data_IF_279055099524
#
_entry.id   IF_279055099524
#
_cell.length_a   1.000
_cell.length_b   1.000
_cell.length_c   1.000
_cell.angle_alpha   90.00
_cell.angle_beta   90.00
_cell.angle_gamma   90.00
#
_symmetry.space_group_name_H-M   'P 1'
#
loop_
_entity.id
_entity.type
_entity.pdbx_description
1 polymer ?
#
# COMPACT_ATOMS: atom_id res chain seq x y z
N UNK A 1 -8.39 38.16 6.84
CA UNK A 1 -6.45 36.78 6.94
C UNK A 1 -6.79 35.76 6.16
N UNK A 2 -6.12 35.08 5.27
CA UNK A 2 -5.72 34.05 4.69
C UNK A 2 -4.82 33.06 4.96
N UNK A 3 -4.91 32.30 6.05
CA UNK A 3 -4.12 31.36 6.75
C UNK A 3 -3.71 30.17 5.51
N UNK A 4 -3.97 29.92 4.63
CA UNK A 4 -3.83 29.02 3.83
C UNK A 4 -4.07 28.96 2.46
N UNK A 5 -3.41 29.02 1.24
CA UNK A 5 -3.31 28.80 -0.12
C UNK A 5 -4.38 27.81 -0.19
N UNK A 6 -4.93 27.61 -1.40
CA UNK A 6 -5.22 26.38 -2.49
C UNK A 6 -6.89 26.64 -3.11
N UNK A 7 -7.65 25.27 -3.00
CA UNK A 7 -9.07 25.58 -2.74
C UNK A 7 -10.17 25.64 -2.83
N UNK A 8 -10.87 27.12 -3.39
CA UNK A 8 -11.76 27.74 -2.18
C UNK A 8 -12.60 26.89 -2.28
N UNK A 9 -13.25 25.57 -2.32
CA UNK A 9 -14.02 24.49 -2.23
C UNK A 9 -13.40 23.96 -0.83
N UNK A 10 -11.93 23.72 -1.09
CA UNK A 10 -11.52 22.77 -0.12
C UNK A 10 -11.27 23.62 1.65
N UNK A 11 -11.48 24.93 1.63
CA UNK A 11 -11.63 26.02 2.29
C UNK A 11 -13.21 25.77 3.38
N UNK A 12 -13.93 26.27 2.06
CA UNK A 12 -15.38 26.24 2.47
C UNK A 12 -15.73 24.94 3.31
N UNK A 13 -15.30 23.88 3.06
CA UNK A 13 -15.39 22.48 3.22
C UNK A 13 -14.83 22.60 4.74
N UNK A 14 -13.92 23.30 4.88
CA UNK A 14 -12.92 22.99 6.61
C UNK A 14 -13.31 23.71 7.46
N UNK A 15 -14.24 24.78 6.87
CA UNK A 15 -15.15 26.18 7.86
C UNK A 15 -16.67 25.32 8.25
N UNK A 16 -17.25 24.68 7.06
CA UNK A 16 -18.27 23.93 7.34
C UNK A 16 -18.12 22.70 8.93
N UNK A 17 -16.83 22.31 8.72
CA UNK A 17 -16.55 21.08 9.60
C UNK A 17 -16.44 21.84 11.04
N UNK A 18 -15.62 23.10 10.98
CA UNK A 18 -15.14 23.79 12.11
C UNK A 18 -16.10 24.55 12.64
N UNK A 19 -17.29 24.41 11.95
CA UNK A 19 -18.41 25.42 12.78
C UNK A 19 -18.68 25.15 14.52
N UNK A 20 -18.69 26.21 15.37
CA UNK A 20 -18.55 26.16 16.14
C UNK A 20 -20.03 25.45 17.35
N UNK A 21 -21.32 25.87 16.15
CA UNK A 21 -22.50 25.66 16.14
C UNK A 21 -23.07 24.06 15.51
N UNK A 22 -23.13 23.09 16.83
CA UNK A 22 -23.37 21.91 16.75
C UNK A 22 -24.75 21.54 15.28
N UNK A 23 -25.70 22.56 15.52
CA UNK A 23 -26.82 22.19 14.24
C UNK A 23 -26.09 23.21 13.26
N UNK A 24 -25.55 23.51 12.25
CA UNK A 24 -24.92 24.32 11.68
C UNK A 24 -23.56 23.47 10.90
N UNK A 25 -23.10 22.38 11.70
CA UNK A 25 -21.72 21.69 11.56
C UNK A 25 -22.59 20.53 10.70
N UNK A 26 -21.31 20.62 9.36
CA UNK A 26 -21.60 19.47 8.80
C UNK A 26 -21.29 17.71 9.12
N UNK A 27 -22.89 17.32 8.96
CA UNK A 27 -22.40 16.41 9.69
C UNK A 27 -21.83 15.16 8.73
N UNK A 28 -21.54 13.88 8.95
CA UNK A 28 -20.53 13.11 8.22
C UNK A 28 -21.13 12.81 6.95
N UNK A 29 -22.76 12.59 6.79
CA UNK A 29 -23.01 12.08 5.49
C UNK A 29 -23.03 12.85 4.65
N UNK A 30 -23.43 14.45 5.02
CA UNK A 30 -23.49 15.61 3.98
C UNK A 30 -21.84 15.96 3.95
N UNK A 31 -20.87 15.77 4.34
CA UNK A 31 -19.31 16.40 4.14
C UNK A 31 -19.16 15.46 2.88
N UNK A 32 -19.45 13.87 2.23
CA UNK A 32 -19.45 13.07 1.52
C UNK A 32 -20.05 13.72 0.43
N UNK A 33 -20.74 14.50 0.24
CA UNK A 33 -21.62 15.14 -0.64
C UNK A 33 -21.17 16.64 -1.10
N UNK A 34 -20.18 17.08 -0.05
CA UNK A 34 -19.65 18.62 -0.28
C UNK A 34 -18.91 18.45 -1.55
N UNK A 35 -19.10 19.43 -2.64
CA UNK A 35 -18.44 19.53 -4.33
C UNK A 35 -16.88 19.51 -4.01
N UNK A 36 -16.32 19.98 -2.75
CA UNK A 36 -14.63 19.64 -2.75
C UNK A 36 -14.11 18.13 -3.05
N UNK A 37 -15.40 17.21 -2.45
CA UNK A 37 -15.33 16.23 -2.31
C UNK A 37 -15.66 15.50 -4.18
N UNK A 38 -16.97 15.52 -4.27
CA UNK A 38 -17.60 15.78 -5.52
C UNK A 38 -16.84 16.09 -7.06
N UNK A 39 -16.16 17.06 -6.58
CA UNK A 39 -15.58 18.15 -7.49
C UNK A 39 -14.85 17.26 -8.71
N UNK A 40 -15.66 17.18 -9.99
CA UNK A 40 -15.59 17.10 -11.20
C UNK A 40 -14.40 16.01 -11.04
N UNK A 41 -15.79 14.76 -12.00
CA UNK A 41 -15.30 13.49 -12.64
C UNK A 41 -14.68 13.70 -13.71
N UNK A 42 -14.18 14.91 -13.71
CA UNK A 42 -13.40 15.11 -15.10
C UNK A 42 -11.86 15.50 -15.30
N UNK A 43 -11.35 15.51 -14.31
CA UNK A 43 -9.59 15.50 -13.92
C UNK A 43 -9.50 14.08 -13.18
N UNK A 44 -9.85 12.99 -13.16
CA UNK A 44 -8.78 11.90 -13.44
C UNK A 44 -8.62 11.61 -14.41
N UNK A 45 -7.95 12.68 -15.07
CA UNK A 45 -6.92 12.35 -16.55
C UNK A 45 -6.16 10.96 -16.16
N UNK A 46 -6.71 9.85 -15.71
CA UNK A 46 -5.72 8.31 -15.51
C UNK A 46 -5.63 8.06 -16.79
N UNK A 47 -4.80 9.09 -17.97
CA UNK A 47 -4.27 8.94 -19.10
C UNK A 47 -3.19 7.30 -18.40
N UNK A 48 -2.95 7.07 -17.08
CA UNK A 48 -2.48 5.64 -16.97
C UNK A 48 -2.51 4.60 -17.64
N UNK A 49 -2.26 4.65 -19.17
CA UNK A 49 -2.69 3.31 -19.67
C UNK A 49 -2.16 1.66 -18.75
N UNK A 50 -2.12 2.17 -17.79
CA UNK A 50 -1.57 1.13 -16.66
C UNK A 50 -2.75 0.59 -15.82
N UNK A 51 -3.17 0.17 -15.48
CA UNK A 51 -4.28 -0.54 -15.10
C UNK A 51 -3.64 -0.76 -13.52
N UNK A 52 -4.68 -0.04 -12.67
CA UNK A 52 -4.36 -0.28 -11.18
C UNK A 52 -4.77 -1.63 -10.54
N UNK A 53 -5.31 -2.49 -11.64
CA UNK A 53 -6.10 -3.94 -11.45
C UNK A 53 -5.00 -4.74 -11.47
N UNK A 54 -3.96 -4.67 -12.32
CA UNK A 54 -2.87 -5.76 -12.53
C UNK A 54 -1.59 -5.16 -11.72
N UNK A 55 -1.42 -5.53 -10.68
CA UNK A 55 -0.27 -5.24 -9.94
C UNK A 55 -0.18 -7.10 -8.69
N UNK A 56 -0.58 -7.76 -9.39
CA UNK A 56 -0.34 -8.84 -8.73
C UNK A 56 0.00 -10.16 -9.90
N UNK A 57 1.18 -9.56 -10.49
CA UNK A 57 2.42 -10.99 -10.67
C UNK A 57 2.87 -10.34 -12.39
N UNK A 58 4.21 -9.33 -11.74
CA UNK A 58 5.10 -9.37 -12.99
C UNK A 58 5.95 -10.53 -13.15
N UNK A 59 5.57 -11.73 -12.98
CA UNK A 59 6.60 -12.87 -12.88
C UNK A 59 6.29 -13.62 -14.27
N UNK A 60 5.93 -12.75 -15.45
CA UNK A 60 5.91 -13.37 -16.51
C UNK A 60 7.24 -13.61 -17.78
N UNK A 61 7.19 -14.78 -17.17
CA UNK A 61 8.49 -15.23 -17.61
C UNK A 61 9.77 -15.35 -16.86
N UNK A 62 9.71 -15.34 -15.33
CA UNK A 62 11.18 -15.70 -14.52
C UNK A 62 11.19 -16.97 -14.91
N UNK A 63 11.09 -18.09 -15.62
CA UNK A 63 11.07 -19.56 -15.69
C UNK A 63 12.27 -19.85 -14.86
N UNK A 64 12.22 -20.31 -13.05
CA UNK A 64 12.85 -21.24 -12.47
C UNK A 64 13.54 -22.51 -12.66
N UNK A 65 14.75 -22.46 -13.05
CA UNK A 65 15.69 -23.64 -13.83
C UNK A 65 15.42 -24.83 -13.00
N UNK A 66 14.71 -25.70 -13.11
CA UNK A 66 14.61 -26.89 -12.53
C UNK A 66 15.90 -27.39 -11.91
N UNK A 67 16.94 -27.56 -12.33
CA UNK A 67 18.21 -27.49 -12.24
C UNK A 67 18.83 -26.89 -10.71
N UNK A 68 18.28 -25.49 -10.75
CA UNK A 68 18.84 -24.74 -9.44
C UNK A 68 18.17 -25.19 -8.48
N UNK A 69 16.74 -25.60 -8.49
CA UNK A 69 16.16 -25.84 -7.46
C UNK A 69 16.43 -27.21 -6.62
N UNK A 70 17.00 -28.36 -7.74
CA UNK A 70 17.63 -29.43 -7.43
C UNK A 70 18.73 -29.23 -6.48
N UNK A 71 19.46 -28.67 -7.34
CA UNK A 71 21.10 -27.86 -6.94
C UNK A 71 20.73 -27.25 -4.88
N UNK A 72 19.83 -26.16 -4.55
CA UNK A 72 19.51 -25.36 -4.06
C UNK A 72 19.17 -26.49 -3.02
N UNK A 73 17.88 -27.56 -2.92
CA UNK A 73 17.74 -28.52 -2.29
C UNK A 73 19.14 -29.44 -1.72
N UNK A 74 20.08 -30.12 -2.42
CA UNK A 74 21.24 -30.66 -1.82
C UNK A 74 21.82 -29.78 -0.99
N UNK A 75 22.17 -28.42 -1.29
CA UNK A 75 23.28 -27.63 -0.10
C UNK A 75 22.28 -27.15 1.16
N UNK A 76 20.78 -27.37 0.89
CA UNK A 76 20.00 -27.37 2.29
C UNK A 76 20.26 -28.24 3.10
N UNK A 77 20.23 -29.68 2.46
CA UNK A 77 20.80 -30.86 3.20
C UNK A 77 21.80 -30.92 3.61
N UNK A 78 22.90 -30.52 2.67
CA UNK A 78 24.43 -30.09 3.56
C UNK A 78 24.48 -29.77 4.27
N UNK A 79 24.32 -28.36 3.90
CA UNK A 79 23.91 -27.47 5.63
C UNK A 79 23.56 -27.79 6.64
N UNK A 80 22.24 -28.40 6.73
CA UNK A 80 21.47 -28.94 7.83
C UNK A 80 22.45 -29.99 8.65
N UNK A 81 22.63 -31.08 7.71
CA UNK A 81 23.78 -32.12 8.38
C UNK A 81 24.93 -31.48 8.98
N UNK A 82 25.55 -30.49 8.45
CA UNK A 82 26.38 -29.77 8.82
C UNK A 82 26.44 -29.15 10.66
N UNK A 83 25.46 -28.32 10.41
CA UNK A 83 24.72 -27.91 11.50
C UNK A 83 24.28 -29.18 12.56
N UNK A 84 23.91 -30.26 11.81
CA UNK A 84 24.01 -31.08 13.45
C UNK A 84 25.03 -32.01 13.36
N UNK A 85 26.18 -32.06 12.76
CA UNK A 85 27.78 -32.36 13.24
C UNK A 85 28.48 -31.25 14.24
N UNK A 86 28.10 -29.79 13.99
CA UNK A 86 28.61 -29.20 14.80
C UNK A 86 27.80 -28.88 16.48
N UNK A 87 26.83 -29.06 16.44
CA UNK A 87 25.79 -29.21 17.53
C UNK A 87 26.73 -30.40 18.37
N UNK A 88 26.70 -31.34 17.84
CA UNK A 88 27.13 -32.80 18.48
C UNK A 88 28.27 -32.72 19.11
N UNK A 89 29.45 -32.12 18.72
CA UNK A 89 30.69 -31.39 19.08
C UNK A 89 30.20 -30.59 20.42
N UNK A 90 29.48 -30.22 21.20
CA UNK A 90 29.01 -29.40 22.13
C UNK A 90 27.93 -29.68 23.12
N UNK A 91 28.02 -31.11 22.76
CA UNK A 91 27.22 -32.34 23.76
C UNK A 91 27.48 -32.95 24.51
N UNK A 92 29.04 -32.94 24.92
CA UNK A 92 29.55 -33.91 26.20
C UNK A 92 30.31 -32.76 26.72
N UNK A 93 29.19 -31.98 28.40
CA UNK A 93 30.04 -31.84 29.80
C UNK A 93 28.48 -32.35 30.66
#
# INVERSE_FOLDING_TARGET
>A
LQFWSGSELAKDFVDALLETNPELRLSAASALKHEWFVGTRNHLNTRSSRSIRSVTRSDHGHRVDPLEVDRLAGDLQRLAKFQQQSTKHYGFL
#
